data_IF_072204876269
#
_entry.id   IF_072204876269
#
_cell.length_a   1.000
_cell.length_b   1.000
_cell.length_c   1.000
_cell.angle_alpha   90.00
_cell.angle_beta   90.00
_cell.angle_gamma   90.00
#
_symmetry.space_group_name_H-M   'P 1'
#
loop_
_entity.id
_entity.type
_entity.pdbx_description
1 polymer ?
#
# COMPACT_ATOMS: atom_id res chain seq x y z
N UNK A 1 -7.77 3.19 15.50
CA UNK A 1 -8.72 4.57 15.82
C UNK A 1 -9.64 4.12 14.48
N UNK A 2 -10.59 4.63 14.42
CA UNK A 2 -11.66 4.54 12.63
C UNK A 2 -11.40 5.23 12.13
N UNK A 3 -11.67 5.01 10.57
CA UNK A 3 -11.40 5.44 9.64
C UNK A 3 -11.87 6.88 9.55
N UNK A 4 -13.25 6.66 10.27
CA UNK A 4 -14.63 8.19 9.91
C UNK A 4 -13.39 9.48 11.05
N UNK A 5 -12.68 8.63 12.23
CA UNK A 5 -11.83 9.78 12.58
C UNK A 5 -10.76 9.97 12.28
N UNK A 6 -9.92 9.25 11.67
CA UNK A 6 -9.07 10.09 10.60
C UNK A 6 -9.32 11.01 9.58
N UNK A 7 -10.64 10.73 8.80
CA UNK A 7 -11.07 11.62 8.03
C UNK A 7 -11.17 12.83 9.01
N UNK A 8 -12.40 13.00 10.05
CA UNK A 8 -12.71 14.06 10.58
C UNK A 8 -11.23 14.81 11.38
N UNK A 9 -10.57 14.11 11.45
CA UNK A 9 -9.08 14.89 11.99
C UNK A 9 -8.47 15.60 11.01
N UNK A 10 -8.42 14.69 9.58
CA UNK A 10 -7.82 15.81 8.21
C UNK A 10 -8.85 16.46 7.71
N UNK A 11 -9.93 16.63 7.82
CA UNK A 11 -10.62 17.31 7.46
C UNK A 11 -10.70 18.87 8.09
N UNK A 12 -10.42 18.62 9.53
CA UNK A 12 -10.13 19.76 10.46
C UNK A 12 -8.81 20.32 9.86
N UNK A 13 -7.81 20.01 9.50
CA UNK A 13 -6.26 20.63 9.44
C UNK A 13 -6.86 20.93 7.95
N UNK A 14 -7.17 20.24 6.97
CA UNK A 14 -6.90 20.58 5.80
C UNK A 14 -7.84 21.61 5.13
N UNK A 15 -7.43 22.83 4.97
CA UNK A 15 -8.31 23.73 4.05
C UNK A 15 -8.79 24.45 2.51
N UNK A 16 -7.76 23.73 2.05
CA UNK A 16 -7.86 24.40 0.53
C UNK A 16 -9.04 23.54 0.07
N UNK A 17 -9.96 24.05 -1.08
CA UNK A 17 -11.09 23.94 -1.70
C UNK A 17 -10.72 22.31 -2.27
N UNK A 18 -9.96 21.70 -2.92
CA UNK A 18 -9.27 20.66 -3.79
C UNK A 18 -9.78 19.90 -2.53
N UNK A 19 -8.71 19.93 -2.05
CA UNK A 19 -9.13 18.88 -0.57
C UNK A 19 -10.03 18.50 0.04
N UNK A 20 -10.78 19.85 0.49
CA UNK A 20 -12.32 20.06 1.18
C UNK A 20 -13.37 19.05 0.11
N UNK A 21 -13.32 19.56 -1.03
CA UNK A 21 -13.93 18.42 -1.78
C UNK A 21 -13.96 17.18 -2.03
N UNK A 22 -12.27 16.60 -2.47
CA UNK A 22 -12.39 15.70 -2.06
C UNK A 22 -12.54 14.33 -0.62
N UNK A 23 -12.15 15.11 0.25
CA UNK A 23 -12.65 14.69 1.52
C UNK A 23 -14.37 14.31 1.55
N UNK A 24 -14.87 15.54 1.07
CA UNK A 24 -16.31 15.17 1.16
C UNK A 24 -17.19 13.81 0.42
N UNK A 25 -16.28 13.58 -0.91
CA UNK A 25 -16.63 12.30 -1.53
C UNK A 25 -16.18 11.18 -1.06
N UNK A 26 -15.04 11.28 -0.67
CA UNK A 26 -14.57 10.36 0.78
C UNK A 26 -15.26 9.86 1.44
N UNK A 27 -16.32 11.16 1.93
CA UNK A 27 -17.28 10.84 3.39
C UNK A 27 -18.29 9.83 3.14
N UNK A 28 -18.53 10.37 1.72
CA UNK A 28 -19.46 9.92 1.14
C UNK A 28 -19.81 8.93 0.71
N UNK A 29 -18.92 8.40 0.18
CA UNK A 29 -18.49 6.95 -0.45
C UNK A 29 -18.12 6.04 1.02
N UNK A 30 -17.88 6.07 2.34
CA UNK A 30 -17.66 5.73 3.23
C UNK A 30 -18.84 5.35 4.22
N UNK A 31 -19.63 6.56 4.04
CA UNK A 31 -21.18 5.87 4.53
C UNK A 31 -22.12 5.90 3.91
N UNK A 32 -21.71 5.10 2.50
CA UNK A 32 -22.73 4.78 1.29
C UNK A 32 -22.34 3.49 1.00
N UNK A 33 -21.53 3.03 0.90
CA UNK A 33 -20.89 1.52 0.63
C UNK A 33 -20.17 0.69 1.77
N UNK A 34 -20.27 -0.62 0.74
CA UNK A 34 -20.00 -1.68 2.23
C UNK A 34 -18.29 -1.33 1.81
N UNK A 35 -17.48 -2.10 3.04
CA UNK A 35 -15.87 -1.99 3.25
C UNK A 35 -15.16 -2.57 2.50
N UNK A 36 -15.70 -3.11 1.60
CA UNK A 36 -15.21 -3.81 -0.01
C UNK A 36 -15.13 -2.70 -1.09
N UNK A 37 -15.88 -2.09 -0.84
CA UNK A 37 -16.37 -0.77 -1.94
C UNK A 37 -15.87 0.50 -1.92
N UNK A 38 -15.11 0.26 -0.58
CA UNK A 38 -14.52 1.77 0.02
C UNK A 38 -13.02 1.90 0.40
N UNK A 39 -12.74 0.56 0.06
CA UNK A 39 -11.49 0.11 0.43
C UNK A 39 -10.26 0.89 -0.09
N UNK A 40 -10.30 1.82 -1.63
CA UNK A 40 -9.93 2.56 -2.06
C UNK A 40 -9.90 4.08 -0.86
N UNK A 41 -11.25 4.33 -0.96
CA UNK A 41 -11.39 5.50 -0.40
C UNK A 41 -10.54 5.25 1.56
N UNK A 42 -10.85 4.31 2.22
CA UNK A 42 -9.91 4.21 2.42
C UNK A 42 -8.68 4.44 3.19
N UNK A 43 -8.03 3.30 2.59
CA UNK A 43 -6.38 3.62 2.11
C UNK A 43 -6.58 4.76 1.80
N UNK A 44 -6.88 6.16 0.55
CA UNK A 44 -6.39 7.18 0.95
C UNK A 44 -6.26 8.39 2.04
N UNK A 45 -7.67 7.95 2.89
CA UNK A 45 -7.75 8.37 3.98
C UNK A 45 -6.69 7.99 5.37
N UNK A 46 -6.44 6.78 5.01
CA UNK A 46 -5.32 5.98 5.88
C UNK A 46 -3.78 6.52 6.30
N UNK A 47 -3.53 6.93 4.50
CA UNK A 47 -2.50 6.82 3.65
C UNK A 47 -1.92 8.63 4.28
N UNK A 48 -2.97 9.47 3.84
CA UNK A 48 -3.36 10.68 4.08
C UNK A 48 -2.97 11.00 5.72
N UNK A 49 -3.89 10.30 6.50
CA UNK A 49 -3.59 10.62 8.38
C UNK A 49 -2.07 10.25 8.29
N UNK A 50 -1.52 8.69 8.27
CA UNK A 50 0.03 8.48 8.29
C UNK A 50 0.86 9.64 7.93
N UNK A 51 0.92 9.97 6.56
CA UNK A 51 1.59 11.14 6.23
C UNK A 51 1.97 12.58 7.19
N UNK A 52 0.30 13.05 7.56
CA UNK A 52 0.56 13.79 8.47
C UNK A 52 1.09 13.58 9.84
N UNK A 53 0.45 12.44 10.10
CA UNK A 53 1.71 12.19 12.02
C UNK A 53 3.29 12.06 11.61
N UNK A 54 3.27 11.83 10.50
CA UNK A 54 4.72 11.38 10.12
C UNK A 54 5.10 12.73 10.13
N UNK A 55 4.59 13.94 10.00
CA UNK A 55 5.16 15.85 10.18
C UNK A 55 4.94 16.19 8.85
N UNK A 56 4.52 15.86 7.86
CA UNK A 56 3.92 16.28 6.10
C UNK A 56 2.74 17.06 6.25
N UNK A 57 2.40 18.32 5.40
CA UNK A 57 0.76 18.78 5.32
C UNK A 57 0.97 18.16 3.85
N UNK A 58 -0.34 17.66 4.52
CA UNK A 58 -0.90 16.72 2.74
C UNK A 58 -1.86 17.88 2.37
N UNK A 59 -2.37 17.71 0.87
CA UNK A 59 -3.38 18.47 0.36
C UNK A 59 -3.66 17.23 -0.90
N UNK A 60 -4.88 16.88 -0.66
CA UNK A 60 -5.55 15.77 -1.81
C UNK A 60 -5.73 16.56 -3.57
N UNK A 61 -4.83 15.74 -4.41
CA UNK A 61 -5.23 16.04 -5.71
C UNK A 61 -6.63 15.85 -6.38
N UNK A 62 -7.20 16.91 -6.89
CA UNK A 62 -8.69 16.32 -7.68
C UNK A 62 -8.46 15.16 -9.08
N UNK A 63 -9.51 14.44 -8.80
CA UNK A 63 -9.59 13.51 -10.07
C UNK A 63 -9.90 14.14 -11.10
N UNK A 64 -9.16 15.46 -11.46
CA UNK A 64 -9.54 15.92 -12.94
C UNK A 64 -9.05 14.37 -13.72
N UNK A 65 -9.98 14.25 -15.06
CA UNK A 65 -9.28 13.18 -15.77
C UNK A 65 -8.34 13.21 -16.36
N UNK A 66 -7.36 14.19 -15.94
CA UNK A 66 -5.55 13.91 -16.08
C UNK A 66 -5.04 12.90 -15.11
N UNK A 67 -3.92 12.09 -15.35
CA UNK A 67 -3.29 11.05 -14.96
C UNK A 67 -2.33 11.79 -13.80
N UNK A 68 -2.90 12.20 -12.90
CA UNK A 68 -2.89 12.67 -11.47
C UNK A 68 -2.40 11.79 -10.39
N UNK A 69 -1.60 12.32 -9.54
CA UNK A 69 -1.53 11.45 -8.26
C UNK A 69 -2.19 11.71 -7.33
N UNK A 70 -2.12 10.63 -6.27
CA UNK A 70 -4.22 11.41 -5.26
C UNK A 70 -3.91 12.37 -4.51
N UNK A 71 -2.20 12.03 -3.75
CA UNK A 71 -1.93 13.48 -2.57
C UNK A 71 -0.63 14.06 -3.53
N UNK A 72 -0.49 15.18 -2.67
CA UNK A 72 0.54 16.36 -2.45
C UNK A 72 1.35 16.16 -0.90
N UNK A 73 2.63 16.01 -0.97
CA UNK A 73 2.89 16.20 0.48
C UNK A 73 4.00 17.49 0.56
N UNK A 74 3.58 17.96 1.41
CA UNK A 74 5.25 18.96 1.98
C UNK A 74 5.81 19.00 3.10
N UNK A 75 6.92 19.07 3.09
CA UNK A 75 8.13 19.13 4.27
C UNK A 75 8.40 20.65 3.95
N UNK A 76 8.38 21.87 4.25
CA UNK A 76 8.67 22.93 4.36
C UNK A 76 8.36 23.49 2.79
N UNK A 77 9.70 23.37 2.15
CA UNK A 77 9.42 24.40 0.29
C UNK A 77 9.63 22.89 -0.13
N UNK A 78 10.09 21.49 0.06
CA UNK A 78 10.33 20.41 -0.84
C UNK A 78 8.68 19.52 -1.03
N UNK A 79 8.62 18.86 -1.95
CA UNK A 79 7.20 18.44 -1.95
C UNK A 79 7.60 17.14 -2.67
N UNK A 80 6.71 16.19 -2.62
CA UNK A 80 6.14 14.80 -3.15
C UNK A 80 5.22 14.71 -3.45
N UNK A 81 5.11 13.77 -4.60
CA UNK A 81 3.22 12.82 -4.60
C UNK A 81 3.01 11.67 -4.39
N UNK A 82 2.07 11.40 -4.00
CA UNK A 82 1.26 9.95 -3.50
C UNK A 82 0.60 9.62 -4.43
N UNK A 83 0.81 8.44 -4.71
CA UNK A 83 -0.42 7.68 -5.91
C UNK A 83 -0.37 6.32 -4.67
N UNK A 84 -2.16 6.71 -4.96
CA UNK A 84 -2.40 5.24 -3.45
C UNK A 84 -3.25 4.15 -4.36
N UNK A 85 -2.96 2.93 -4.39
CA UNK A 85 -3.57 1.96 -4.96
C UNK A 85 -3.69 0.75 -3.78
N UNK A 86 -4.90 0.12 -3.96
CA UNK A 86 -5.25 -0.83 -3.18
C UNK A 86 -5.23 -2.61 -4.21
N UNK A 87 -4.65 -3.22 -2.85
CA UNK A 87 -4.58 -4.71 -3.99
C UNK A 87 -5.99 -5.43 -2.69
N UNK A 88 -6.63 -5.87 -3.47
CA UNK A 88 -7.72 -6.40 -2.87
C UNK A 88 -7.68 -7.74 -3.15
N UNK A 89 -8.27 -9.19 -2.38
CA UNK A 89 -8.48 -10.39 -2.43
C UNK A 89 -9.78 -10.47 -3.55
N UNK A 90 -9.60 -11.13 -4.58
CA UNK A 90 -10.45 -11.11 -5.74
C UNK A 90 -10.73 -12.24 -5.36
N UNK A 91 -12.07 -12.86 -5.16
CA UNK A 91 -12.73 -14.19 -4.90
C UNK A 91 -12.64 -14.38 -6.29
N UNK A 92 -12.01 -15.26 -6.42
CA UNK A 92 -12.11 -16.00 -7.93
C UNK A 92 -14.07 -16.57 -8.47
N UNK A 93 -13.91 -16.24 -9.15
CA UNK A 93 -15.55 -16.47 -9.69
C UNK A 93 -14.99 -17.67 -10.61
N UNK A 94 -14.58 -18.49 -9.70
CA UNK A 94 -14.12 -19.70 -10.91
C UNK A 94 -15.27 -20.95 -10.27
N UNK A 95 -16.47 -20.38 -10.67
CA UNK A 95 -17.78 -20.88 -11.12
C UNK A 95 -17.39 -21.00 -12.98
N UNK A 96 -17.46 -22.09 -13.46
CA UNK A 96 -17.26 -22.64 -14.64
C UNK A 96 -16.46 -22.60 -15.41
N UNK A 97 -14.97 -23.37 -15.00
CA UNK A 97 -14.36 -23.53 -16.14
C UNK A 97 -13.61 -24.82 -15.24
N UNK A 98 -13.85 -26.22 -16.40
CA UNK A 98 -13.55 -27.18 -15.65
C UNK A 98 -12.00 -27.53 -15.63
N UNK A 99 -11.65 -27.45 -14.14
CA UNK A 99 -10.01 -28.08 -14.15
C UNK A 99 -10.23 -29.55 -13.33
N UNK A 100 -10.10 -30.63 -13.76
CA UNK A 100 -9.55 -32.02 -13.24
C UNK A 100 -9.23 -32.13 -11.97
N UNK A 101 -10.00 -32.63 -11.12
CA UNK A 101 -9.86 -33.64 -9.95
C UNK A 101 -8.28 -34.71 -10.62
N UNK A 102 -7.21 -34.07 -9.82
CA UNK A 102 -6.21 -35.11 -9.87
C UNK A 102 -5.08 -34.50 -9.47
N UNK A 103 -4.75 -34.11 -7.97
CA UNK A 103 -3.66 -33.75 -7.56
C UNK A 103 -3.52 -32.88 -6.08
N UNK A 104 -4.26 -33.95 -5.03
CA UNK A 104 -4.63 -33.76 -4.12
C UNK A 104 -3.70 -33.87 -2.53
N UNK A 105 -2.65 -34.64 -3.29
CA UNK A 105 -0.87 -34.76 -2.19
C UNK A 105 0.18 -34.34 -2.53
N UNK A 106 0.32 -33.42 -3.10
CA UNK A 106 1.98 -32.91 -3.34
C UNK A 106 1.66 -31.41 -3.06
N UNK A 107 0.43 -31.14 -2.46
CA UNK A 107 0.32 -29.25 -2.21
C UNK A 107 0.21 -29.09 -0.79
N UNK A 108 1.04 -29.55 0.43
CA UNK A 108 0.53 -28.90 1.37
C UNK A 108 1.83 -28.12 1.69
N UNK A 109 3.23 -28.45 1.16
CA UNK A 109 4.92 -27.76 0.74
C UNK A 109 4.41 -26.34 0.25
N UNK A 110 3.84 -26.08 -0.95
CA UNK A 110 3.42 -25.40 -2.70
C UNK A 110 2.36 -24.48 -2.08
N UNK A 111 1.47 -24.31 -1.13
CA UNK A 111 0.54 -23.42 -0.55
C UNK A 111 1.18 -22.19 -0.24
N UNK A 112 2.12 -22.00 0.87
CA UNK A 112 2.37 -20.55 0.81
C UNK A 112 3.30 -19.66 0.47
N UNK A 113 4.18 -20.31 -0.55
CA UNK A 113 5.02 -19.98 -1.67
C UNK A 113 3.97 -19.26 -2.49
N UNK A 114 3.15 -20.35 -3.45
CA UNK A 114 2.21 -19.89 -4.36
C UNK A 114 1.34 -18.92 -3.80
N UNK A 115 0.82 -18.39 -2.15
CA UNK A 115 0.24 -17.46 -2.28
C UNK A 115 1.03 -16.13 -2.05
N UNK A 116 2.15 -16.42 -1.89
CA UNK A 116 3.34 -15.39 -1.67
C UNK A 116 3.70 -14.83 -2.86
N UNK A 117 3.80 -15.60 -3.99
CA UNK A 117 3.76 -15.37 -5.77
C UNK A 117 2.55 -14.56 -5.90
N UNK A 118 1.56 -15.04 -5.64
CA UNK A 118 0.30 -14.70 -6.53
C UNK A 118 -0.19 -12.44 -5.86
N UNK A 119 0.62 -12.70 -4.44
CA UNK A 119 0.61 -11.32 -3.89
C UNK A 119 1.76 -10.54 -4.15
N UNK A 120 2.82 -10.96 -4.50
CA UNK A 120 3.83 -10.39 -5.31
C UNK A 120 3.57 -10.12 -6.53
N UNK A 121 2.79 -11.42 -7.49
CA UNK A 121 2.43 -10.99 -9.30
C UNK A 121 1.58 -9.59 -9.13
N UNK A 122 0.36 -9.48 -8.13
CA UNK A 122 -0.46 -8.43 -8.23
C UNK A 122 -0.12 -6.98 -7.77
N UNK A 123 1.43 -7.02 -6.98
CA UNK A 123 1.86 -6.06 -6.30
C UNK A 123 2.70 -5.20 -7.68
N UNK A 124 3.76 -6.02 -7.92
CA UNK A 124 4.25 -5.59 -9.44
C UNK A 124 3.39 -5.15 -10.50
N UNK A 125 2.29 -5.99 -10.43
CA UNK A 125 1.52 -5.66 -11.92
C UNK A 125 0.98 -4.25 -11.49
N UNK A 126 0.87 -3.85 -10.34
CA UNK A 126 0.03 -2.41 -9.60
C UNK A 126 0.80 -1.52 -10.23
N UNK A 127 2.46 -1.77 -9.51
CA UNK A 127 3.54 -0.96 -9.57
C UNK A 127 3.98 -0.60 -11.38
N UNK A 128 3.80 -1.82 -12.32
CA UNK A 128 4.37 -1.17 -13.60
C UNK A 128 3.10 -0.65 -14.23
N UNK A 129 2.16 -1.07 -13.89
CA UNK A 129 0.36 -0.18 -14.28
C UNK A 129 0.84 1.05 -13.92
N UNK A 130 0.87 1.45 -12.36
CA UNK A 130 1.11 3.31 -12.29
C UNK A 130 2.39 3.70 -12.59
N UNK A 131 3.34 3.32 -12.90
CA UNK A 131 4.79 3.59 -13.51
C UNK A 131 4.35 4.57 -14.80
N UNK A 132 3.82 3.79 -15.97
CA UNK A 132 3.38 3.99 -16.93
C UNK A 132 2.39 5.04 -16.58
N UNK A 133 1.35 4.89 -16.12
CA UNK A 133 0.52 6.12 -15.70
C UNK A 133 1.15 7.54 -15.38
N UNK A 134 2.66 7.60 -14.52
CA UNK A 134 3.38 8.78 -13.99
C UNK A 134 4.68 8.40 -15.00
N UNK A 135 4.90 8.24 -16.05
CA UNK A 135 5.99 8.42 -16.87
C UNK A 135 6.80 9.49 -17.20
N UNK A 136 5.24 10.71 -16.92
CA UNK A 136 5.69 12.30 -17.25
C UNK A 136 5.43 12.92 -15.92
N UNK A 137 5.76 12.89 -14.78
CA UNK A 137 6.08 13.33 -13.79
C UNK A 137 7.11 13.63 -13.74
N UNK A 138 7.57 14.83 -13.22
CA UNK A 138 8.84 15.71 -12.98
C UNK A 138 8.77 15.58 -11.62
N UNK A 139 8.54 15.16 -10.37
CA UNK A 139 8.91 15.14 -9.04
C UNK A 139 8.65 13.86 -8.39
N UNK A 140 9.32 13.71 -7.01
CA UNK A 140 9.54 12.98 -6.54
C UNK A 140 7.39 12.18 -6.45
N UNK A 141 7.69 10.18 -6.31
CA UNK A 141 6.32 10.21 -5.97
C UNK A 141 6.89 8.44 -5.50
N UNK A 142 5.87 8.60 -4.22
CA UNK A 142 5.21 7.78 -3.28
C UNK A 142 4.66 6.76 -3.41
N UNK A 143 4.59 5.21 -3.99
CA UNK A 143 3.64 4.49 -4.37
C UNK A 143 2.81 3.84 -2.74
N UNK A 144 1.84 4.05 -2.65
CA UNK A 144 1.95 3.70 -1.36
C UNK A 144 0.74 2.82 -1.76
N UNK A 145 0.85 1.11 -1.28
CA UNK A 145 -0.13 0.58 -1.33
C UNK A 145 -0.43 -0.04 -0.67
N UNK A 146 -1.67 -0.07 -0.26
CA UNK A 146 -2.78 -1.01 1.03
C UNK A 146 -3.22 -2.08 0.69
N UNK A 147 -3.21 -3.08 1.73
CA UNK A 147 -3.77 -4.24 1.54
C UNK A 147 -4.57 -4.47 2.57
N UNK A 148 -5.79 -4.25 2.53
CA UNK A 148 -6.81 -4.24 3.97
C UNK A 148 -7.25 -5.32 4.03
N UNK A 149 -7.42 -6.49 3.28
CA UNK A 149 -7.82 -7.59 3.53
C UNK A 149 -7.04 -8.83 2.73
N UNK A 150 -6.21 -9.89 3.28
CA UNK A 150 -5.74 -11.10 2.50
C UNK A 150 -6.70 -11.83 2.82
N UNK A 151 -7.98 -12.26 2.12
CA UNK A 151 -8.31 -13.24 2.06
C UNK A 151 -8.73 -14.06 0.57
N UNK A 152 -7.97 -14.72 0.54
CA UNK A 152 -7.42 -15.59 -0.96
C UNK A 152 -8.99 -17.03 -0.69
N UNK A 153 -9.63 -17.36 -1.63
CA UNK A 153 -10.64 -18.22 -1.67
C UNK A 153 -11.31 -18.84 -0.48
N UNK A 154 -12.32 -18.82 -0.47
CA UNK A 154 -13.26 -19.94 0.57
C UNK A 154 -13.45 -21.11 -0.41
N UNK A 155 -12.54 -21.60 0.49
CA UNK A 155 -12.15 -23.16 -0.47
C UNK A 155 -10.67 -23.93 0.61
N UNK A 156 -10.08 -23.56 1.16
CA UNK A 156 -9.08 -23.56 2.08
C UNK A 156 -9.54 -23.20 3.43
N UNK A 157 -9.68 -23.59 3.89
CA UNK A 157 -9.91 -23.24 5.83
C UNK A 157 -8.77 -23.17 6.23
N UNK A 158 -7.48 -22.44 5.53
CA UNK A 158 -6.26 -22.61 6.37
C UNK A 158 -6.20 -21.00 6.76
N UNK A 159 -5.35 -20.85 8.16
CA UNK A 159 -4.96 -19.24 8.22
C UNK A 159 -4.27 -18.98 7.21
N UNK A 160 -4.31 -17.83 6.78
CA UNK A 160 -3.51 -16.45 5.83
C UNK A 160 -1.93 -17.15 5.89
N UNK A 161 -1.47 -17.85 5.09
CA UNK A 161 0.42 -18.05 5.14
C UNK A 161 0.79 -16.74 5.47
N UNK A 162 2.32 -17.04 6.92
CA UNK A 162 2.76 -15.42 6.88
C UNK A 162 3.92 -15.10 5.91
N UNK A 163 3.48 -13.66 5.31
CA UNK A 163 4.59 -13.48 4.57
C UNK A 163 5.55 -12.83 4.99
N UNK A 164 6.74 -13.58 4.08
CA UNK A 164 8.34 -13.22 4.30
C UNK A 164 8.67 -11.80 3.70
N UNK A 165 8.82 -10.72 4.86
CA UNK A 165 9.09 -9.29 4.41
C UNK A 165 10.66 -9.57 4.18
N UNK A 166 10.97 -10.37 4.25
CA UNK A 166 12.44 -9.71 3.32
C UNK A 166 12.81 -10.33 2.43
N UNK A 167 12.08 -11.89 1.87
CA UNK A 167 11.50 -11.94 0.40
C UNK A 167 11.24 -10.68 -0.56
N UNK A 168 10.28 -10.20 0.30
CA UNK A 168 9.18 -8.83 -0.41
C UNK A 168 10.45 -7.69 -0.82
N UNK A 169 11.08 -7.56 0.75
CA UNK A 169 12.13 -6.71 0.71
C UNK A 169 13.19 -6.56 -0.43
N UNK A 170 13.85 -7.50 -0.69
CA UNK A 170 14.56 -8.09 -1.81
C UNK A 170 13.75 -7.88 -2.94
N UNK A 171 12.71 -8.13 -3.55
CA UNK A 171 11.61 -8.14 -4.76
C UNK A 171 11.46 -7.05 -4.97
N UNK A 172 11.26 -5.84 -3.75
CA UNK A 172 11.11 -4.63 -3.96
C UNK A 172 12.05 -3.59 -4.52
N UNK A 173 13.32 -3.97 -3.89
CA UNK A 173 14.73 -3.25 -4.32
C UNK A 173 14.55 -3.69 -5.79
N UNK A 174 14.54 -5.09 -5.89
CA UNK A 174 14.79 -5.72 -7.60
C UNK A 174 14.19 -4.58 -8.18
N UNK A 175 12.57 -4.61 -8.53
CA UNK A 175 11.51 -4.06 -9.31
C UNK A 175 11.85 -2.56 -8.78
N UNK A 176 12.26 -1.92 -7.85
CA UNK A 176 12.39 -0.56 -7.70
C UNK A 176 13.20 0.00 -9.11
N UNK A 177 14.61 -0.86 -8.88
CA UNK A 177 15.54 -0.65 -10.34
C UNK A 177 15.31 -0.23 -11.60
N UNK A 178 13.74 -1.27 -12.32
CA UNK A 178 12.96 -0.90 -13.22
C UNK A 178 11.83 0.08 -13.07
N UNK A 179 11.80 0.57 -12.38
CA UNK A 179 10.83 1.81 -12.25
C UNK A 179 10.99 3.06 -11.39
N UNK A 180 12.00 3.50 -12.74
CA UNK A 180 12.39 5.01 -12.00
C UNK A 180 11.24 5.91 -12.14
N UNK A 181 10.16 5.81 -11.66
CA UNK A 181 9.00 7.07 -12.20
C UNK A 181 8.56 6.77 -10.63
N UNK A 182 9.28 5.77 -9.77
CA UNK A 182 9.07 6.01 -8.06
C UNK A 182 10.04 5.95 -7.16
N UNK A 183 10.20 6.90 -6.39
CA UNK A 183 11.02 7.28 -5.26
C UNK A 183 11.00 6.70 -4.38
N UNK A 184 9.74 5.98 -3.78
CA UNK A 184 9.91 4.79 -3.15
C UNK A 184 8.12 4.25 -3.15
N UNK A 185 8.33 2.94 -2.29
CA UNK A 185 6.81 1.97 -1.86
C UNK A 185 6.62 2.32 -0.95
N UNK A 186 5.06 2.58 -0.17
CA UNK A 186 4.84 2.36 1.10
C UNK A 186 3.96 1.22 1.01
N UNK A 187 4.39 -0.16 1.58
CA UNK A 187 3.21 -1.09 1.43
C UNK A 187 2.56 -1.14 3.34
N UNK A 188 1.40 -1.34 2.88
CA UNK A 188 0.54 -0.99 3.62
C UNK A 188 -0.31 -2.53 3.91
N UNK A 189 0.04 -3.88 5.04
CA UNK A 189 -0.92 -4.64 5.23
C UNK A 189 -1.69 -4.89 6.56
N UNK A 190 -3.19 -4.70 6.02
CA UNK A 190 -3.30 -4.81 7.74
C UNK A 190 -3.38 -6.18 8.34
N UNK A 191 -4.52 -7.21 7.71
CA UNK A 191 -4.42 -8.17 8.70
C UNK A 191 -3.81 -9.29 8.24
N UNK A 192 -2.39 -9.19 7.39
CA UNK A 192 -1.49 -10.18 7.14
C UNK A 192 -0.80 -10.25 7.94
N UNK A 193 -0.65 -11.55 8.38
CA UNK A 193 0.82 -12.47 8.99
C UNK A 193 1.94 -12.04 8.41
N UNK A 194 2.95 -11.74 9.33
CA UNK A 194 4.18 -11.85 8.88
C UNK A 194 5.01 -13.31 9.38
N UNK A 195 6.03 -13.43 8.80
CA UNK A 195 7.11 -14.57 8.95
C UNK A 195 8.11 -14.07 10.44
N UNK A 196 7.91 -14.92 11.65
CA UNK A 196 9.55 -14.84 12.24
C UNK A 196 10.83 -14.79 12.13
N UNK A 197 11.49 -13.53 12.01
CA UNK A 197 12.71 -13.32 11.53
C UNK A 197 13.84 -14.19 11.89
N UNK A 198 14.45 -15.03 12.01
CA UNK A 198 15.34 -16.52 12.85
C UNK A 198 16.79 -14.98 12.58
N UNK A 199 17.01 -14.76 11.38
CA UNK A 199 17.78 -14.04 10.80
C UNK A 199 17.92 -12.94 9.95
N UNK A 200 17.64 -11.63 10.52
CA UNK A 200 17.29 -10.18 10.02
C UNK A 200 18.06 -10.20 8.99
N UNK A 201 18.29 -10.11 7.79
CA UNK A 201 19.53 -9.16 6.91
C UNK A 201 18.67 -8.01 6.72
N UNK A 202 19.43 -7.19 6.90
CA UNK A 202 18.80 -5.38 6.84
C UNK A 202 19.21 -5.36 5.46
N UNK A 203 18.17 -5.10 4.61
CA UNK A 203 18.34 -4.29 3.46
C UNK A 203 18.33 -2.69 3.65
N UNK A 204 19.14 -2.10 3.19
CA UNK A 204 19.79 -0.52 3.62
C UNK A 204 18.89 0.37 3.28
N UNK A 205 17.62 -0.22 2.53
CA UNK A 205 16.56 0.88 1.37
C UNK A 205 15.70 0.39 2.03
N UNK A 206 15.34 -0.39 2.89
CA UNK A 206 13.95 -1.18 3.01
C UNK A 206 13.57 -0.94 4.51
N UNK A 207 12.85 -0.54 5.08
CA UNK A 207 12.58 -0.37 6.20
C UNK A 207 11.47 -1.02 6.79
N UNK A 208 10.81 -1.61 7.90
CA UNK A 208 9.48 -2.54 8.15
C UNK A 208 8.83 -2.35 9.83
N UNK A 209 7.61 -2.49 9.96
CA UNK A 209 7.59 -3.05 11.63
C UNK A 209 6.60 -3.70 10.90
N UNK A 210 6.41 -4.81 11.94
CA UNK A 210 5.63 -6.08 12.66
C UNK A 210 4.70 -5.48 13.91
N UNK A 211 3.69 -5.50 14.21
CA UNK A 211 2.65 -5.24 14.85
C UNK A 211 2.12 -6.53 15.22
N UNK A 212 1.36 -6.58 16.83
CA UNK A 212 1.06 -8.03 17.30
C UNK A 212 -0.19 -7.94 16.67
N UNK A 213 -1.13 -9.06 16.22
CA UNK A 213 -2.15 -9.19 15.31
C UNK A 213 -3.64 -8.52 16.06
N UNK A 214 -3.43 -8.10 17.39
CA UNK A 214 -4.61 -7.64 18.56
C UNK A 214 -4.52 -6.18 18.44
N UNK A 215 -3.62 -5.80 17.76
CA UNK A 215 -3.82 -4.04 17.98
C UNK A 215 -4.05 -3.63 16.34
N UNK A 216 -5.26 -3.53 16.68
CA UNK A 216 -6.24 -3.18 15.25
C UNK A 216 -6.38 -2.05 14.61
N UNK A 217 -5.68 -0.77 15.60
CA UNK A 217 -5.28 0.58 15.67
C UNK A 217 -4.88 0.69 14.58
N UNK A 218 -3.77 -0.04 14.23
CA UNK A 218 -2.84 0.15 12.90
C UNK A 218 -2.52 -1.01 12.40
N UNK A 219 -1.90 -0.55 11.14
CA UNK A 219 -1.59 -1.91 10.13
C UNK A 219 -0.78 -2.73 11.01
N UNK A 220 -0.82 -4.21 10.86
CA UNK A 220 -0.38 -5.40 11.29
C UNK A 220 1.12 -5.07 10.63
N UNK A 221 1.24 -4.95 8.89
CA UNK A 221 2.53 -4.47 8.19
C UNK A 221 2.50 -3.44 7.95
N UNK A 222 3.89 -2.83 7.94
CA UNK A 222 4.10 -1.19 7.41
C UNK A 222 5.77 -1.60 6.70
N UNK A 223 5.71 -1.39 5.41
CA UNK A 223 6.95 -1.91 4.68
C UNK A 223 7.08 -0.66 4.10
N UNK A 224 8.19 0.65 4.20
CA UNK A 224 8.89 1.19 3.26
C UNK A 224 10.13 1.01 2.28
N UNK A 225 10.14 0.87 1.40
CA UNK A 225 11.14 0.68 0.44
C UNK A 225 11.12 1.76 -0.42
N UNK A 226 12.98 2.34 -0.08
CA UNK A 226 13.56 3.73 -0.64
C UNK A 226 14.06 3.12 -2.23
N UNK A 227 13.49 3.88 -3.58
CA UNK A 227 14.38 3.30 -4.80
C UNK A 227 15.43 4.70 -4.75
N UNK A 228 17.25 3.74 -4.83
CA UNK A 228 17.79 3.98 -5.38
C UNK A 228 18.15 5.07 -6.51
N UNK A 229 17.64 4.25 -7.65
CA UNK A 229 17.64 4.58 -8.83
C UNK A 229 16.40 5.62 -9.60
N UNK A 230 15.41 6.27 -8.82
CA UNK A 230 14.42 6.82 -9.30
C UNK A 230 15.09 7.96 -10.14
N UNK A 231 14.29 8.70 -11.07
CA UNK A 231 15.02 10.08 -11.66
C UNK A 231 14.40 11.09 -10.85
N UNK A 232 13.42 11.24 -9.74
CA UNK A 232 13.22 12.26 -8.58
C UNK A 232 13.25 11.44 -7.52
N UNK A 233 14.09 11.28 -6.81
CA UNK A 233 14.52 11.25 -5.11
C UNK A 233 13.93 11.65 -4.63
N UNK A 234 13.12 11.18 -3.16
CA UNK A 234 13.21 11.85 -2.16
C UNK A 234 14.30 12.40 -1.25
N UNK A 235 14.02 13.30 -0.60
CA UNK A 235 14.93 13.83 0.16
C UNK A 235 15.60 13.15 1.42
N UNK A 236 16.55 13.21 1.88
CA UNK A 236 17.16 12.25 3.21
C UNK A 236 16.45 12.86 3.98
N UNK A 237 15.85 13.98 4.27
CA UNK A 237 14.69 14.31 5.50
C UNK A 237 13.47 13.98 5.58
N UNK A 238 12.97 13.40 4.05
CA UNK A 238 11.31 13.17 3.80
C UNK A 238 11.94 11.45 3.95
N UNK A 239 12.81 10.83 3.60
CA UNK A 239 12.69 9.42 3.97
C UNK A 239 12.93 9.46 5.36
N UNK A 240 13.29 10.11 6.35
CA UNK A 240 13.62 10.40 7.75
C UNK A 240 12.38 10.24 8.53
N UNK A 241 11.72 11.50 7.98
CA UNK A 241 10.28 11.01 8.64
C UNK A 241 9.34 10.12 8.30
N UNK A 242 9.21 9.68 7.26
CA UNK A 242 8.69 8.54 6.47
C UNK A 242 9.23 7.18 7.57
N UNK A 243 10.55 6.95 7.45
CA UNK A 243 11.16 6.01 8.58
C UNK A 243 10.68 6.01 10.01
N UNK A 244 10.87 7.06 10.77
CA UNK A 244 9.98 7.44 12.06
C UNK A 244 8.80 7.27 12.37
N UNK A 245 8.01 7.28 11.15
CA UNK A 245 6.11 7.07 11.13
C UNK A 245 6.29 5.58 11.21
N UNK A 246 6.87 4.80 10.63
CA UNK A 246 6.71 3.43 10.79
C UNK A 246 6.00 2.70 11.81
#
# INVERSE_FOLDING_TARGET
QTVRQQWAHIFSICSDAESQQRLAVLREQLDRFSDKEVASSQAEIETAHFLMQAGFSVSFLEATGGRTADLQCYDGTHRFFVEITVIQSTQSVLGKTGFTRASSEILSETGDDFFEDVFVRRLLARMSEKAKQLERYCAPVLLAVSVPDILFEKGRSGAVPPLDLQRIAGMLVGVLADVPQFSGVLLTCWNAPARELRNPIRIRQVHWVTRPPHDTSQPRIRLLANNAFATYGLTAREVVLLKRAL
#
